data_IF_700947292510
#
_entry.id   IF_700947292510
#
_cell.length_a   1.000
_cell.length_b   1.000
_cell.length_c   1.000
_cell.angle_alpha   90.00
_cell.angle_beta   90.00
_cell.angle_gamma   90.00
#
_symmetry.space_group_name_H-M   'P 1'
#
loop_
_entity.id
_entity.type
_entity.pdbx_description
1 polymer ?
#
# COMPACT_ATOMS: atom_id res chain seq x y z
N UNK A 1 4.12 -23.85 -37.66
CA UNK A 1 4.85 -22.32 -37.16
C UNK A 1 5.60 -23.29 -36.18
N UNK A 2 6.94 -23.58 -36.57
CA UNK A 2 7.71 -24.21 -35.74
C UNK A 2 9.01 -23.29 -34.89
N UNK A 3 8.49 -22.99 -33.64
CA UNK A 3 9.74 -21.75 -33.29
C UNK A 3 10.67 -22.61 -31.97
N UNK A 4 11.67 -22.48 -32.55
CA UNK A 4 13.12 -23.29 -31.96
C UNK A 4 12.97 -22.59 -30.50
N UNK A 5 12.14 -21.38 -30.38
CA UNK A 5 12.63 -20.21 -29.12
C UNK A 5 11.88 -19.77 -28.18
N UNK A 6 12.00 -19.79 -26.88
CA UNK A 6 10.77 -19.16 -25.82
C UNK A 6 9.70 -18.73 -26.85
N UNK A 7 7.99 -18.90 -26.15
CA UNK A 7 7.57 -18.45 -26.82
C UNK A 7 7.18 -17.09 -26.33
N UNK A 8 6.94 -16.55 -27.58
CA UNK A 8 6.91 -14.65 -27.63
C UNK A 8 5.71 -14.11 -26.15
N UNK A 9 4.42 -14.83 -26.29
CA UNK A 9 3.74 -14.68 -25.40
C UNK A 9 4.19 -14.55 -23.81
N UNK A 10 4.73 -15.58 -23.55
CA UNK A 10 5.86 -15.88 -22.07
C UNK A 10 7.02 -14.63 -21.75
N UNK A 11 7.57 -13.75 -23.25
CA UNK A 11 8.39 -13.32 -23.23
C UNK A 11 7.16 -11.91 -22.91
N UNK A 12 6.25 -11.61 -23.25
CA UNK A 12 5.69 -10.10 -23.22
C UNK A 12 4.84 -10.70 -21.82
N UNK A 13 4.54 -11.78 -20.97
CA UNK A 13 4.07 -12.05 -20.07
C UNK A 13 4.89 -11.39 -19.09
N UNK A 14 6.32 -11.87 -18.98
CA UNK A 14 7.01 -11.08 -18.20
C UNK A 14 7.80 -9.71 -18.69
N UNK A 15 7.42 -9.04 -19.54
CA UNK A 15 7.24 -7.63 -19.42
C UNK A 15 6.50 -7.05 -18.79
N UNK A 16 5.41 -7.59 -18.82
CA UNK A 16 4.32 -6.92 -18.23
C UNK A 16 4.16 -7.04 -16.67
N UNK A 17 4.91 -8.68 -16.36
CA UNK A 17 4.72 -8.71 -14.57
C UNK A 17 6.10 -7.57 -14.05
N UNK A 18 6.72 -7.62 -14.94
CA UNK A 18 8.29 -6.36 -14.37
C UNK A 18 7.54 -4.80 -14.43
N UNK A 19 6.49 -4.78 -15.36
CA UNK A 19 6.49 -3.18 -15.96
C UNK A 19 5.16 -3.03 -14.63
N UNK A 20 4.25 -4.24 -14.02
CA UNK A 20 3.44 -4.24 -13.02
C UNK A 20 3.93 -3.68 -11.23
N UNK A 21 5.17 -4.93 -11.32
CA UNK A 21 6.16 -4.85 -9.81
C UNK A 21 6.79 -3.62 -10.01
N UNK A 22 7.00 -2.52 -10.91
CA UNK A 22 8.15 -1.37 -11.09
C UNK A 22 6.79 0.01 -10.71
N UNK A 23 5.37 -0.21 -11.22
CA UNK A 23 4.18 0.51 -10.83
C UNK A 23 4.12 0.55 -9.36
N UNK A 24 3.85 -0.71 -8.53
CA UNK A 24 3.45 -1.36 -7.40
C UNK A 24 4.21 -0.35 -6.28
N UNK A 25 5.72 -0.90 -6.96
CA UNK A 25 7.07 0.22 -5.89
C UNK A 25 6.98 1.24 -5.93
N UNK A 26 6.75 1.83 -7.15
CA UNK A 26 6.66 3.41 -7.34
C UNK A 26 5.93 4.10 -6.78
N UNK A 27 4.19 3.36 -6.89
CA UNK A 27 3.14 3.82 -5.94
C UNK A 27 3.20 3.83 -4.60
N UNK A 28 3.91 2.37 -4.18
CA UNK A 28 4.14 2.01 -2.86
C UNK A 28 5.01 2.96 -1.91
N UNK A 29 6.16 3.48 -2.48
CA UNK A 29 6.80 4.31 -2.08
C UNK A 29 6.72 5.79 -1.68
N UNK A 30 5.85 6.35 -2.72
CA UNK A 30 4.89 7.43 -2.85
C UNK A 30 4.07 7.60 -2.24
N UNK A 31 2.91 6.51 -1.76
CA UNK A 31 2.17 6.62 -0.76
C UNK A 31 2.72 6.60 0.22
N UNK A 32 3.95 5.75 1.03
CA UNK A 32 4.87 5.48 2.79
C UNK A 32 5.51 6.69 2.60
N UNK A 33 5.55 8.11 1.72
CA UNK A 33 6.80 8.92 2.01
C UNK A 33 5.14 9.95 1.86
N UNK A 34 4.43 9.94 1.81
CA UNK A 34 3.21 10.91 1.92
C UNK A 34 2.79 11.01 2.91
N UNK A 35 2.53 9.51 3.66
CA UNK A 35 1.95 9.35 5.24
C UNK A 35 2.74 9.43 6.12
N UNK A 36 4.27 9.28 6.09
CA UNK A 36 5.45 10.04 6.57
C UNK A 36 5.31 11.31 7.13
N UNK A 37 4.95 12.32 6.25
CA UNK A 37 4.47 13.70 6.01
C UNK A 37 3.24 13.88 6.63
N UNK A 38 2.23 13.13 5.88
CA UNK A 38 0.60 13.20 6.87
C UNK A 38 0.77 12.92 8.76
N UNK A 39 1.59 12.41 9.07
CA UNK A 39 1.59 12.37 10.52
C UNK A 39 1.89 13.66 11.28
N UNK A 40 2.70 14.31 10.87
CA UNK A 40 3.35 15.57 10.94
C UNK A 40 2.04 16.79 11.06
N UNK A 41 1.34 16.68 9.84
CA UNK A 41 0.08 17.27 9.77
C UNK A 41 -0.90 16.63 10.48
N UNK A 42 -0.66 15.59 11.02
CA UNK A 42 -2.39 15.18 11.81
C UNK A 42 -1.87 15.82 13.55
N UNK A 43 -0.13 15.77 13.99
CA UNK A 43 0.02 15.96 15.08
C UNK A 43 -0.25 18.09 15.02
N UNK A 44 0.10 18.68 13.73
CA UNK A 44 -0.62 20.21 13.99
C UNK A 44 -2.02 19.93 14.54
N UNK A 45 -3.00 19.49 13.72
CA UNK A 45 -3.98 19.35 13.77
C UNK A 45 -4.36 19.42 15.22
N UNK A 46 -3.88 18.62 16.17
CA UNK A 46 -4.24 18.23 17.83
C UNK A 46 -3.86 19.94 18.24
N UNK A 47 -3.81 20.82 17.79
CA UNK A 47 -3.78 22.33 18.40
C UNK A 47 -5.30 22.68 18.45
N UNK A 48 -6.42 21.92 17.65
CA UNK A 48 -7.45 22.70 17.34
C UNK A 48 -8.63 21.71 18.15
N UNK A 49 -8.83 22.22 19.02
CA UNK A 49 -10.07 21.67 20.21
C UNK A 49 -11.08 21.14 18.77
N UNK A 50 -11.38 22.40 18.34
CA UNK A 50 -12.82 21.99 17.06
C UNK A 50 -12.77 20.80 16.41
N UNK A 51 -11.43 20.62 15.97
CA UNK A 51 -11.20 18.61 15.32
C UNK A 51 -11.09 17.59 16.12
N UNK A 52 -11.06 17.28 17.89
CA UNK A 52 -11.36 16.54 18.43
C UNK A 52 -11.97 15.29 17.94
N UNK A 53 -13.23 15.46 17.52
CA UNK A 53 -14.36 14.47 16.95
C UNK A 53 -13.77 13.82 15.85
N UNK A 54 -12.83 14.01 14.92
CA UNK A 54 -12.52 13.69 13.84
C UNK A 54 -11.23 13.10 13.98
N UNK A 55 -10.12 13.67 15.10
CA UNK A 55 -8.64 13.23 14.90
C UNK A 55 -8.67 11.53 14.87
N UNK A 56 -10.05 10.82 15.34
CA UNK A 56 -9.58 9.14 15.23
C UNK A 56 -9.81 8.97 13.71
N UNK A 57 -10.45 9.61 12.67
CA UNK A 57 -10.90 9.43 11.58
C UNK A 57 -9.46 9.61 10.68
N UNK A 58 -8.80 10.60 11.13
CA UNK A 58 -7.38 11.22 10.54
C UNK A 58 -6.63 10.30 10.66
N UNK A 59 -6.24 9.60 12.07
CA UNK A 59 -4.95 8.60 12.36
C UNK A 59 -5.75 7.36 11.50
N UNK A 60 -7.09 6.69 11.32
CA UNK A 60 -7.05 5.86 10.56
C UNK A 60 -7.15 5.93 9.19
N UNK A 61 -7.01 6.88 8.71
CA UNK A 61 -6.99 7.21 7.07
C UNK A 61 -5.31 7.28 6.90
N UNK A 62 -4.17 7.86 7.92
CA UNK A 62 -3.07 7.82 7.64
C UNK A 62 -2.44 6.06 8.02
N UNK A 63 -2.98 5.35 8.79
CA UNK A 63 -2.96 4.03 9.11
C UNK A 63 -3.22 3.31 8.21
N UNK A 64 -4.61 3.44 7.32
CA UNK A 64 -4.63 2.91 6.15
C UNK A 64 -4.41 3.17 4.66
N UNK A 65 -3.48 4.55 4.63
CA UNK A 65 -3.35 4.49 3.32
C UNK A 65 -1.39 3.65 3.84
N UNK A 66 -0.97 3.80 4.41
CA UNK A 66 0.35 3.80 5.66
C UNK A 66 0.34 1.87 5.33
N UNK A 67 -0.29 0.91 5.49
CA UNK A 67 -0.51 -0.35 5.30
C UNK A 67 -0.56 -0.44 4.18
N UNK A 68 -1.88 -0.03 3.06
CA UNK A 68 -1.89 -0.25 1.64
C UNK A 68 -0.57 0.35 1.17
N UNK A 69 0.03 1.14 1.46
CA UNK A 69 1.38 0.66 0.55
C UNK A 69 2.63 0.07 0.87
N UNK A 70 2.80 -0.31 1.97
CA UNK A 70 3.42 -1.63 2.39
C UNK A 70 2.43 -3.40 1.44
N UNK A 71 1.39 -3.20 1.84
CA UNK A 71 1.00 -4.64 0.67
C UNK A 71 1.39 -3.79 -0.97
N UNK A 72 1.24 -2.74 -1.47
CA UNK A 72 1.79 -2.49 -2.92
C UNK A 72 2.87 -2.84 -3.07
N UNK A 73 4.41 -2.48 -2.07
CA UNK A 73 6.05 -3.09 -1.53
C UNK A 73 5.64 -4.44 -2.08
N UNK A 74 5.06 -5.58 -1.20
CA UNK A 74 4.87 -6.72 -1.45
C UNK A 74 4.09 -7.31 -2.38
N UNK A 75 3.32 -6.48 -3.38
CA UNK A 75 2.70 -6.83 -4.20
C UNK A 75 3.85 -6.97 -5.59
N UNK A 76 4.74 -5.72 -5.49
CA UNK A 76 5.75 -5.75 -6.49
C UNK A 76 6.95 -6.41 -6.03
N UNK A 77 6.90 -6.95 -5.19
CA UNK A 77 8.23 -8.02 -4.77
C UNK A 77 7.86 -9.77 -5.20
N UNK A 78 6.20 -9.68 -5.31
CA UNK A 78 5.67 -10.83 -6.02
C UNK A 78 5.94 -11.09 -7.04
N UNK A 79 5.04 -10.25 -8.17
CA UNK A 79 5.43 -10.02 -9.53
C UNK A 79 6.84 -10.25 -10.00
N UNK A 80 7.51 -9.26 -9.44
CA UNK A 80 9.37 -9.80 -9.74
C UNK A 80 9.61 -11.14 -9.64
N UNK A 81 9.10 -11.49 -8.72
CA UNK A 81 9.92 -12.87 -8.49
C UNK A 81 8.90 -13.46 -9.46
N UNK A 82 7.81 -13.67 -9.73
CA UNK A 82 6.38 -14.61 -10.33
C UNK A 82 7.62 -14.18 -11.88
N UNK A 83 7.91 -13.42 -12.01
CA UNK A 83 9.15 -12.80 -13.29
C UNK A 83 10.02 -13.75 -13.43
N UNK A 84 10.92 -13.17 -12.36
CA UNK A 84 12.62 -14.53 -12.55
C UNK A 84 12.01 -16.17 -12.20
N UNK A 85 10.76 -16.53 -11.55
CA UNK A 85 10.68 -17.47 -12.11
C UNK A 85 10.36 -18.57 -13.54
N UNK A 86 9.55 -17.50 -13.86
CA UNK A 86 9.24 -17.46 -15.39
C UNK A 86 10.40 -17.67 -16.37
N UNK A 87 10.97 -16.44 -15.77
CA UNK A 87 12.99 -17.17 -16.75
C UNK A 87 13.32 -17.80 -16.64
N UNK A 88 13.11 -18.40 -15.70
CA UNK A 88 13.87 -19.94 -15.39
C UNK A 88 13.29 -21.33 -16.00
N UNK A 89 12.18 -21.03 -16.86
CA UNK A 89 11.05 -21.84 -17.49
C UNK A 89 11.82 -21.68 -18.79
N UNK A 90 12.14 -23.49 -19.34
CA UNK A 90 12.77 -23.77 -20.60
C UNK A 90 11.64 -24.35 -21.77
N UNK A 91 10.69 -23.75 -22.16
CA UNK A 91 9.96 -24.00 -23.31
C UNK A 91 10.05 -24.37 -24.48
N UNK A 92 10.77 -24.26 -25.02
CA UNK A 92 11.42 -25.15 -26.22
C UNK A 92 10.74 -26.01 -26.75
N UNK A 93 10.52 -26.49 -27.49
CA UNK A 93 9.83 -28.07 -27.81
C UNK A 93 10.52 -28.88 -27.75
N UNK A 94 12.15 -29.08 -27.93
CA UNK A 94 13.11 -30.33 -27.14
C UNK A 94 12.49 -29.92 -25.50
N UNK A 95 13.08 -29.08 -24.99
CA UNK A 95 12.68 -28.92 -23.34
C UNK A 95 12.09 -29.42 -22.76
N UNK A 96 11.00 -29.15 -23.37
CA UNK A 96 9.01 -29.46 -23.57
C UNK A 96 9.05 -31.40 -23.24
N UNK A 97 9.30 -31.70 -24.87
CA UNK A 97 9.60 -33.45 -24.86
C UNK A 97 10.38 -33.91 -23.81
N UNK A 98 11.10 -33.23 -23.25
CA UNK A 98 12.48 -33.78 -22.31
C UNK A 98 11.66 -33.91 -20.81
N UNK A 99 11.36 -33.18 -20.97
CA UNK A 99 10.44 -32.81 -19.58
C UNK A 99 9.51 -33.89 -19.29
N UNK A 100 8.69 -33.90 -20.63
CA UNK A 100 6.96 -34.49 -20.25
C UNK A 100 7.44 -36.40 -20.25
N UNK A 101 8.92 -36.37 -20.89
CA UNK A 101 9.16 -37.90 -20.83
C UNK A 101 10.13 -38.34 -19.34
N UNK A 102 10.03 -36.95 -18.70
CA UNK A 102 11.07 -36.94 -17.33
C UNK A 102 10.54 -36.33 -16.40
N UNK A 103 11.03 -36.18 -15.52
CA UNK A 103 10.63 -35.49 -13.97
C UNK A 103 9.31 -34.87 -13.82
N UNK A 104 8.65 -33.75 -14.69
CA UNK A 104 7.69 -33.16 -15.25
C UNK A 104 7.77 -31.42 -14.22
N UNK A 105 9.47 -31.22 -14.13
CA UNK A 105 9.58 -30.07 -13.26
C UNK A 105 8.95 -28.56 -14.05
N UNK A 106 9.13 -28.63 -15.21
CA UNK A 106 8.29 -27.04 -16.06
C UNK A 106 6.84 -27.26 -15.51
N UNK A 107 5.92 -27.82 -15.50
CA UNK A 107 4.07 -27.86 -14.99
C UNK A 107 4.37 -27.40 -13.28
N UNK A 108 5.47 -28.06 -12.50
CA UNK A 108 5.64 -27.45 -11.30
C UNK A 108 5.84 -26.00 -10.79
N UNK A 109 6.92 -25.65 -11.89
CA UNK A 109 7.36 -24.22 -11.85
C UNK A 109 6.34 -23.09 -12.12
N UNK A 110 5.82 -23.38 -13.36
CA UNK A 110 4.97 -22.80 -13.73
C UNK A 110 3.62 -22.60 -12.75
N UNK A 111 2.85 -23.45 -12.05
CA UNK A 111 2.01 -24.09 -10.98
C UNK A 111 2.92 -22.92 -10.10
N UNK A 112 3.92 -23.27 -9.19
CA UNK A 112 4.08 -22.09 -8.24
C UNK A 112 4.46 -20.82 -8.67
N UNK A 113 4.67 -20.74 -10.39
CA UNK A 113 4.73 -18.92 -10.43
C UNK A 113 3.26 -18.65 -10.16
N UNK A 114 2.23 -19.70 -10.93
CA UNK A 114 0.59 -19.14 -10.84
C UNK A 114 0.34 -18.59 -9.44
N UNK A 115 1.19 -19.76 -8.65
CA UNK A 115 0.67 -19.41 -6.97
C UNK A 115 0.69 -17.67 -6.28
N UNK A 116 1.76 -17.49 -6.58
CA UNK A 116 2.72 -16.57 -6.59
C UNK A 116 2.03 -15.19 -6.90
N UNK A 117 1.46 -15.73 -8.40
CA UNK A 117 0.80 -14.09 -8.94
C UNK A 117 -0.39 -14.19 -8.01
N UNK A 118 -0.87 -14.97 -8.21
CA UNK A 118 -2.78 -15.13 -7.37
C UNK A 118 -2.78 -14.31 -6.23
N UNK A 119 -1.61 -14.50 -5.37
CA UNK A 119 -1.37 -14.28 -3.56
C UNK A 119 -0.69 -12.58 -4.13
N UNK A 120 -0.43 -12.23 -5.26
CA UNK A 120 -0.50 -10.65 -5.81
C UNK A 120 -1.88 -10.35 -6.05
N UNK A 121 -2.20 -10.81 -6.89
CA UNK A 121 -3.73 -10.53 -6.70
C UNK A 121 -4.54 -10.10 -5.25
N UNK A 122 -4.35 -11.26 -4.80
CA UNK A 122 -5.46 -11.00 -4.14
C UNK A 122 -5.21 -10.10 -2.81
N UNK A 123 -3.68 -9.46 -2.44
CA UNK A 123 -2.82 -8.84 -2.25
C UNK A 123 -3.42 -6.88 -2.57
N UNK A 124 -4.03 -7.32 -4.27
CA UNK A 124 -4.36 -6.24 -4.54
C UNK A 124 -5.93 -5.77 -4.05
N UNK A 125 -6.45 -7.06 -3.69
CA UNK A 125 -7.99 -7.11 -3.49
C UNK A 125 -7.89 -6.12 -1.96
N UNK A 126 -6.90 -6.66 -0.78
CA UNK A 126 -6.60 -6.24 -0.14
C UNK A 126 -6.70 -4.86 0.06
N UNK A 127 -5.21 -4.51 -0.65
CA UNK A 127 -5.18 -2.74 -0.75
C UNK A 127 -6.10 -2.12 -0.94
N UNK A 128 -7.18 -2.36 -1.88
CA UNK A 128 -8.23 -1.67 -2.11
C UNK A 128 -9.10 -1.67 -1.43
N UNK A 129 -9.10 -3.00 -0.41
CA UNK A 129 -10.18 -2.58 0.77
C UNK A 129 -9.87 -1.68 1.98
N UNK A 130 -9.02 -1.27 1.72
CA UNK A 130 -8.10 -0.68 2.87
C UNK A 130 -8.21 0.99 2.02
N UNK A 131 -7.51 0.95 1.48
CA UNK A 131 -8.23 2.58 0.28
C UNK A 131 -9.47 2.76 0.69
N UNK A 132 -10.14 1.99 0.06
CA UNK A 132 -11.94 2.40 0.09
C UNK A 132 -12.87 2.41 1.34
N UNK A 133 -12.46 1.91 2.30
CA UNK A 133 -12.68 2.00 3.58
C UNK A 133 -12.38 3.56 4.08
N UNK A 134 -11.15 4.40 3.29
CA UNK A 134 -11.06 5.75 3.93
C UNK A 134 -12.06 6.99 3.15
N UNK A 135 -12.78 6.15 2.42
CA UNK A 135 -13.59 7.13 1.26
C UNK A 135 -14.51 8.13 2.38
N UNK A 136 -15.17 7.54 3.21
CA UNK A 136 -15.58 8.24 4.33
C UNK A 136 -15.11 8.90 5.32
N UNK A 137 -14.79 8.37 5.78
CA UNK A 137 -13.27 9.19 6.56
C UNK A 137 -12.85 10.69 6.29
N UNK A 138 -11.88 10.41 4.87
CA UNK A 138 -11.59 11.60 4.16
C UNK A 138 -12.67 12.44 4.08
N UNK A 139 -14.04 12.35 3.55
CA UNK A 139 -15.24 13.18 3.68
C UNK A 139 -15.41 14.09 4.49
N UNK A 140 -15.42 13.42 6.11
CA UNK A 140 -15.91 13.73 7.38
C UNK A 140 -14.71 14.53 7.57
N UNK A 141 -13.60 14.31 7.74
CA UNK A 141 -12.29 14.90 8.42
C UNK A 141 -11.88 16.18 7.34
N UNK A 142 -12.34 16.09 6.03
CA UNK A 142 -11.93 17.49 5.12
C UNK A 142 -13.50 18.26 5.18
N UNK A 143 -14.48 17.95 5.67
CA UNK A 143 -15.33 18.78 6.03
C UNK A 143 -15.70 19.76 6.89
N UNK A 144 -14.84 19.08 8.15
CA UNK A 144 -14.58 19.69 9.43
C UNK A 144 -13.54 20.67 9.01
N UNK A 145 -12.43 20.14 8.48
CA UNK A 145 -11.53 20.86 8.39
C UNK A 145 -11.74 22.43 7.48
N UNK A 146 -12.66 22.02 6.81
CA UNK A 146 -13.21 23.36 6.22
C UNK A 146 -14.20 23.92 6.62
N UNK A 147 -14.92 23.74 7.61
CA UNK A 147 -15.54 24.42 8.62
C UNK A 147 -14.63 25.56 9.41
N UNK A 148 -13.56 24.91 9.94
CA UNK A 148 -12.73 25.52 10.58
C UNK A 148 -12.11 26.81 10.35
N UNK A 149 -11.42 26.27 8.80
CA UNK A 149 -10.97 27.23 8.17
C UNK A 149 -11.81 27.95 8.10
N UNK A 150 -13.12 28.31 7.23
CA UNK A 150 -14.02 29.23 7.03
C UNK A 150 -14.66 29.58 8.45
N UNK A 151 -14.63 29.51 9.78
CA UNK A 151 -14.75 30.05 10.91
C UNK A 151 -13.63 31.10 11.48
N UNK A 152 -12.14 30.30 11.15
CA UNK A 152 -11.05 31.51 11.34
C UNK A 152 -10.94 32.63 10.43
N UNK A 153 -11.41 32.77 8.93
CA UNK A 153 -11.42 33.67 7.96
C UNK A 153 -12.56 34.55 8.24
N UNK A 154 -13.95 33.97 9.08
CA UNK A 154 -14.96 34.88 9.26
C UNK A 154 -14.55 35.09 10.36
N UNK A 155 -13.57 35.25 11.41
CA UNK A 155 -13.55 36.54 12.51
C UNK A 155 -13.71 35.69 13.73
N UNK A 156 -14.50 34.47 13.52
CA UNK A 156 -14.42 33.60 15.43
C UNK A 156 -13.39 32.98 15.54
N UNK A 157 -12.62 33.28 16.19
CA UNK A 157 -11.74 32.99 17.13
C UNK A 157 -11.86 31.43 17.86
N UNK A 158 -11.06 30.05 16.67
CA UNK A 158 -11.06 29.00 17.75
C UNK A 158 -10.34 29.05 18.63
N UNK A 159 -11.31 28.10 19.78
CA UNK A 159 -10.83 28.42 21.60
C UNK A 159 -9.66 27.45 21.51
N UNK A 160 -8.20 27.96 22.08
CA UNK A 160 -7.45 27.22 21.98
C UNK A 160 -6.96 26.29 23.04
N UNK A 161 -6.74 25.12 22.33
CA UNK A 161 -6.56 23.87 23.43
C UNK A 161 -6.30 24.31 24.81
N UNK A 162 -7.21 24.06 25.83
CA UNK A 162 -6.70 24.33 27.39
C UNK A 162 -5.89 23.29 28.12
N UNK A 163 -4.00 23.95 28.18
CA UNK A 163 -3.37 22.80 28.55
C UNK A 163 -3.57 22.22 29.59
N UNK A 164 -3.95 21.13 29.94
CA UNK A 164 -4.10 20.85 31.33
C UNK A 164 -2.41 19.88 31.37
N UNK A 165 -2.11 20.55 32.29
CA UNK A 165 -0.50 20.72 33.05
C UNK A 165 -0.04 21.13 34.04
N UNK A 166 -0.51 21.91 34.84
CA UNK A 166 0.35 21.95 36.36
C UNK A 166 -0.12 21.66 37.26
N UNK A 167 0.06 20.62 37.63
CA UNK A 167 -0.34 20.03 38.99
C UNK A 167 1.01 19.13 39.62
N UNK A 168 2.20 20.42 40.47
CA UNK A 168 2.58 20.36 40.70
C UNK A 168 2.64 20.18 42.34
N UNK A 169 2.62 18.82 42.69
CA UNK A 169 2.16 18.43 44.26
C UNK A 169 3.99 18.04 44.99
N UNK A 170 4.17 19.11 45.70
CA UNK A 170 5.58 19.08 46.55
C UNK A 170 5.13 17.73 47.54
N UNK A 171 6.79 16.95 47.32
CA UNK A 171 6.63 16.14 48.33
C UNK A 171 7.46 16.76 49.85
N UNK A 172 6.62 16.60 51.02
CA UNK A 172 7.34 16.70 51.68
C UNK A 172 7.48 15.06 52.69
N UNK A 173 8.51 15.11 53.43
CA UNK A 173 9.55 14.31 54.21
C UNK A 173 9.22 14.54 55.57
N UNK A 174 8.95 13.32 56.25
CA UNK A 174 10.09 13.75 57.78
C UNK A 174 10.89 12.19 57.34
#
# INVERSE_FOLDING_TARGET
MEGEGRPAELTAMIGELRADAETFAGGGRWLADAMAASWQTAATMLQFDELADVMGERHRIISNDWLAAHVQTLIATLLARAADMLERIELTPAAVRADLAGPRVAPRRLYATAEVVSRAADLCCESAELVHDNERRWRVTRERTEQLVRAMTAGDAPAAATGAGAGTTPVEDP
#
